data_IF_006514552293
#
_entry.id   IF_006514552293
#
_cell.length_a   1.000
_cell.length_b   1.000
_cell.length_c   1.000
_cell.angle_alpha   90.00
_cell.angle_beta   90.00
_cell.angle_gamma   90.00
#
_symmetry.space_group_name_H-M   'P 1'
#
loop_
_entity.id
_entity.type
_entity.pdbx_description
1 polymer ?
#
# COMPACT_ATOMS: atom_id res chain seq x y z
N UNK A 1 -40.11 -54.09 24.27
CA UNK A 1 -39.02 -52.96 23.99
C UNK A 1 -38.71 -51.97 25.13
N UNK A 2 -37.35 -52.20 25.71
CA UNK A 2 -37.13 -51.11 27.16
C UNK A 2 -36.09 -50.83 26.87
N UNK A 3 -36.65 -49.24 26.03
CA UNK A 3 -34.85 -48.39 25.84
C UNK A 3 -34.31 -47.98 27.10
N UNK A 4 -33.20 -48.24 26.73
CA UNK A 4 -32.34 -47.60 27.71
C UNK A 4 -32.07 -46.05 27.94
N UNK A 5 -32.39 -45.14 29.13
CA UNK A 5 -31.88 -44.16 29.00
C UNK A 5 -30.56 -43.69 28.55
N UNK A 6 -30.09 -43.27 27.51
CA UNK A 6 -28.84 -42.47 27.03
C UNK A 6 -28.52 -41.45 28.52
N UNK A 7 -27.74 -42.02 29.32
CA UNK A 7 -27.03 -41.19 30.53
C UNK A 7 -26.31 -39.73 29.20
N UNK A 8 -26.24 -38.78 30.14
CA UNK A 8 -26.09 -37.28 29.10
C UNK A 8 -24.53 -37.53 29.89
N UNK A 9 -23.68 -37.66 29.28
CA UNK A 9 -22.16 -37.57 29.70
C UNK A 9 -21.82 -35.92 30.16
N UNK A 10 -21.83 -35.64 31.00
CA UNK A 10 -22.05 -33.93 31.35
C UNK A 10 -20.06 -34.22 31.69
N UNK A 11 -19.65 -32.66 31.50
CA UNK A 11 -18.42 -32.10 32.07
C UNK A 11 -18.33 -32.24 33.57
N UNK A 12 -17.67 -32.43 33.74
CA UNK A 12 -16.62 -32.56 35.51
C UNK A 12 -16.51 -30.91 35.45
N UNK A 13 -16.73 -30.40 36.44
CA UNK A 13 -16.49 -29.24 37.63
C UNK A 13 -14.89 -28.84 36.94
N UNK A 14 -14.37 -29.52 37.76
CA UNK A 14 -13.01 -29.52 37.32
C UNK A 14 -12.14 -29.42 36.01
N UNK A 15 -12.75 -30.52 35.08
CA UNK A 15 -12.55 -30.44 33.55
C UNK A 15 -13.04 -29.17 32.88
N UNK A 16 -14.26 -28.74 32.79
CA UNK A 16 -14.26 -27.04 32.76
C UNK A 16 -13.38 -26.42 33.05
N UNK A 17 -13.15 -25.91 34.39
CA UNK A 17 -11.97 -24.94 34.93
C UNK A 17 -10.74 -25.57 33.62
N UNK A 18 -10.05 -26.42 33.89
CA UNK A 18 -9.23 -26.54 33.54
C UNK A 18 -8.92 -26.82 31.75
N UNK A 19 -9.89 -26.95 31.23
CA UNK A 19 -10.46 -26.28 29.52
C UNK A 19 -10.36 -25.01 29.41
N UNK A 20 -11.12 -24.22 30.20
CA UNK A 20 -11.03 -22.83 30.27
C UNK A 20 -9.78 -21.99 30.66
N UNK A 21 -9.25 -22.55 31.56
CA UNK A 21 -7.47 -22.39 31.77
C UNK A 21 -6.42 -22.33 30.84
N UNK A 22 -6.74 -23.00 29.84
CA UNK A 22 -6.02 -23.75 28.89
C UNK A 22 -6.34 -22.96 27.68
N UNK A 23 -7.58 -22.53 27.36
CA UNK A 23 -8.01 -21.55 26.75
C UNK A 23 -7.86 -20.50 26.87
N UNK A 24 -7.87 -19.78 28.01
CA UNK A 24 -7.16 -18.73 28.18
C UNK A 24 -5.78 -17.87 28.35
N UNK A 25 -4.78 -19.32 28.41
CA UNK A 25 -3.55 -18.85 28.42
C UNK A 25 -3.26 -19.01 26.84
N UNK A 26 -4.01 -19.66 25.86
CA UNK A 26 -3.80 -19.76 24.39
C UNK A 26 -4.54 -18.27 23.48
N UNK A 27 -5.43 -18.08 24.33
CA UNK A 27 -6.18 -16.34 23.61
C UNK A 27 -5.00 -15.57 23.69
N UNK A 28 -4.46 -15.35 25.33
CA UNK A 28 -3.60 -14.21 25.35
C UNK A 28 -2.31 -14.30 24.52
N UNK A 29 -1.98 -15.40 23.96
CA UNK A 29 -0.93 -15.71 23.28
C UNK A 29 -0.94 -15.52 21.42
N UNK A 30 -2.25 -15.76 21.40
CA UNK A 30 -2.29 -15.96 19.83
C UNK A 30 -3.41 -15.01 18.99
N UNK A 31 -4.14 -13.87 20.25
CA UNK A 31 -4.86 -12.65 19.52
C UNK A 31 -3.35 -11.83 18.95
N UNK A 32 -2.59 -11.69 20.12
CA UNK A 32 -1.27 -10.32 19.60
C UNK A 32 -1.17 -11.03 18.07
N UNK A 33 -0.80 -12.32 18.82
CA UNK A 33 -0.02 -12.60 16.87
C UNK A 33 -1.29 -12.31 15.58
N UNK A 34 -2.42 -12.88 15.95
CA UNK A 34 -3.15 -12.41 14.59
C UNK A 34 -3.43 -11.36 14.28
N UNK A 35 -3.32 -10.44 15.51
CA UNK A 35 -3.42 -8.96 14.82
C UNK A 35 -2.02 -8.38 14.18
N UNK A 36 -1.04 -8.80 14.57
CA UNK A 36 0.40 -8.18 13.55
C UNK A 36 0.61 -9.38 12.05
N UNK A 37 -0.10 -10.73 12.09
CA UNK A 37 -0.44 -10.72 10.51
C UNK A 37 -1.50 -9.95 9.81
N UNK A 38 -2.76 -9.68 10.92
CA UNK A 38 -3.67 -8.65 10.01
C UNK A 38 -2.76 -7.66 9.28
N UNK A 39 -1.82 -6.90 10.57
CA UNK A 39 -1.11 -5.87 9.98
C UNK A 39 -0.35 -5.85 8.97
N UNK A 40 0.48 -6.38 8.69
CA UNK A 40 1.13 -7.18 7.77
C UNK A 40 0.51 -7.32 6.25
N UNK A 41 -0.46 -8.21 6.62
CA UNK A 41 -1.07 -8.63 5.51
C UNK A 41 -1.84 -6.83 4.86
N UNK A 42 -2.09 -5.97 5.64
CA UNK A 42 -2.04 -4.64 4.81
C UNK A 42 -1.91 -4.17 4.48
N UNK A 43 -0.33 -4.04 4.79
CA UNK A 43 0.87 -3.11 4.83
C UNK A 43 1.20 -3.90 2.91
N UNK A 44 1.06 -5.14 3.11
CA UNK A 44 2.02 -5.87 1.89
C UNK A 44 1.22 -5.66 0.94
N UNK A 45 -0.46 -5.66 0.78
CA UNK A 45 -1.50 -5.98 -0.04
C UNK A 45 -1.29 -4.39 -0.35
N UNK A 46 -1.32 -3.22 0.29
CA UNK A 46 -1.54 -1.91 -0.14
C UNK A 46 0.31 -1.52 -0.84
N UNK A 47 1.16 -1.91 -1.00
CA UNK A 47 2.74 -2.07 -1.40
C UNK A 47 2.09 -2.82 -2.29
N UNK A 48 1.81 -3.43 -2.80
CA UNK A 48 1.84 -4.77 -3.68
C UNK A 48 0.70 -3.80 -4.90
N UNK A 49 -0.59 -3.70 -4.39
CA UNK A 49 -1.34 -3.34 -5.62
C UNK A 49 -0.81 -1.67 -6.05
N UNK A 50 -0.05 -0.71 -5.36
CA UNK A 50 0.59 0.18 -5.83
C UNK A 50 1.43 0.25 -7.45
N UNK A 51 2.55 -1.35 -6.52
CA UNK A 51 3.41 -1.52 -7.28
C UNK A 51 3.31 -2.01 -8.97
N UNK A 52 1.75 -2.69 -8.57
CA UNK A 52 1.13 -3.39 -9.70
C UNK A 52 0.64 -2.33 -10.37
N UNK A 53 -0.05 -1.16 -9.65
CA UNK A 53 -0.14 0.31 -10.85
C UNK A 53 0.77 1.00 -11.48
N UNK A 54 2.03 1.04 -10.99
CA UNK A 54 3.24 1.23 -11.25
C UNK A 54 3.74 0.58 -12.45
N UNK A 55 3.24 -0.64 -12.26
CA UNK A 55 3.77 -1.59 -13.78
C UNK A 55 2.71 -1.68 -15.01
N UNK A 56 1.40 -1.90 -14.20
CA UNK A 56 0.63 -1.30 -15.38
C UNK A 56 0.77 -0.35 -16.18
N UNK A 57 0.89 0.97 -15.23
CA UNK A 57 1.75 2.34 -15.75
C UNK A 57 2.61 1.75 -16.69
N UNK A 58 3.62 1.63 -16.73
CA UNK A 58 4.57 1.32 -17.40
C UNK A 58 4.51 0.67 -18.31
N UNK A 59 4.23 -0.64 -18.50
CA UNK A 59 3.50 -1.08 -19.46
C UNK A 59 2.89 -0.68 -20.54
N UNK A 60 1.74 0.19 -20.19
CA UNK A 60 0.84 0.68 -20.67
C UNK A 60 1.21 1.72 -21.53
N UNK A 61 2.58 2.88 -21.04
CA UNK A 61 2.72 3.77 -21.82
C UNK A 61 3.78 2.92 -22.63
N UNK A 62 4.52 2.18 -23.12
CA UNK A 62 5.21 1.36 -23.85
C UNK A 62 4.51 0.54 -24.84
N UNK A 63 3.36 0.20 -24.41
CA UNK A 63 2.27 -0.76 -25.07
C UNK A 63 1.24 0.63 -26.51
N UNK A 64 1.29 1.72 -25.82
CA UNK A 64 0.39 2.58 -26.30
C UNK A 64 0.98 3.79 -27.23
N UNK A 65 2.79 3.90 -26.66
CA UNK A 65 3.22 4.90 -27.21
C UNK A 65 3.23 6.42 -26.51
N UNK A 66 2.54 6.59 -25.43
CA UNK A 66 1.89 7.67 -24.87
C UNK A 66 2.46 7.95 -23.10
N UNK A 67 2.76 8.66 -22.80
CA UNK A 67 2.64 8.89 -21.33
C UNK A 67 1.27 8.41 -20.58
N UNK A 68 1.80 7.87 -19.59
CA UNK A 68 0.90 7.15 -18.36
C UNK A 68 1.28 7.36 -17.10
N UNK A 69 0.21 8.10 -16.47
CA UNK A 69 0.60 8.85 -15.30
C UNK A 69 -0.27 7.68 -13.49
N UNK A 70 0.43 7.32 -12.80
CA UNK A 70 -0.31 7.66 -11.80
C UNK A 70 -0.36 8.53 -10.69
N UNK A 71 -1.56 8.81 -10.19
CA UNK A 71 -1.50 9.97 -9.22
C UNK A 71 -2.22 9.60 -8.30
N UNK A 72 -2.48 10.41 -6.96
CA UNK A 72 -2.52 10.11 -6.02
C UNK A 72 -4.04 11.17 -6.10
N UNK A 73 -5.37 10.44 -5.84
CA UNK A 73 -6.77 11.39 -5.77
C UNK A 73 -7.07 11.83 -4.23
N UNK A 74 -8.30 12.63 -4.33
CA UNK A 74 -9.27 12.65 -3.18
C UNK A 74 -10.46 11.64 -2.73
N UNK A 75 -10.30 11.19 -4.68
CA UNK A 75 -12.00 10.58 -5.12
C UNK A 75 -11.42 9.95 -5.83
N UNK A 76 -10.95 8.60 -6.14
CA UNK A 76 -10.76 7.48 -7.00
C UNK A 76 -12.29 7.16 -7.64
N UNK A 77 -13.21 7.22 -6.91
CA UNK A 77 -14.53 6.88 -7.69
C UNK A 77 -15.24 8.22 -8.20
N UNK A 78 -14.86 9.17 -8.43
CA UNK A 78 -15.42 10.21 -9.06
C UNK A 78 -15.48 9.87 -10.79
N UNK A 79 -16.99 10.38 -11.29
CA UNK A 79 -17.00 9.70 -13.01
C UNK A 79 -15.52 10.71 -13.38
N UNK A 80 -15.28 12.11 -13.01
CA UNK A 80 -13.99 12.78 -13.52
C UNK A 80 -12.96 13.28 -12.28
N UNK A 81 -12.44 12.10 -11.64
CA UNK A 81 -11.24 12.05 -11.23
C UNK A 81 -10.28 12.93 -11.45
N UNK A 82 -9.58 13.74 -10.23
CA UNK A 82 -8.50 14.16 -10.82
C UNK A 82 -7.63 14.08 -9.72
N UNK A 83 -6.40 14.44 -10.16
CA UNK A 83 -4.93 14.62 -8.96
C UNK A 83 -5.08 15.32 -7.96
N UNK A 84 -4.86 15.00 -7.05
CA UNK A 84 -4.94 15.74 -5.82
C UNK A 84 -3.58 16.34 -5.45
N UNK A 85 -2.51 15.81 -5.66
CA UNK A 85 -0.88 15.92 -5.89
C UNK A 85 -0.73 15.43 -3.81
N UNK A 86 -1.43 14.78 -3.44
CA UNK A 86 -1.81 14.18 -2.04
C UNK A 86 -0.85 12.95 -1.74
N UNK A 87 -1.10 12.20 -0.78
CA UNK A 87 -0.46 10.82 -0.51
C UNK A 87 -1.18 10.12 -1.40
N UNK A 88 -0.60 9.05 -2.04
CA UNK A 88 -0.66 7.87 -2.14
C UNK A 88 -2.11 7.18 -1.15
N UNK A 89 -3.38 7.52 -0.60
CA UNK A 89 -3.79 7.09 -0.21
C UNK A 89 -4.99 6.46 -0.67
N UNK A 90 -4.96 6.90 -1.79
CA UNK A 90 -6.00 6.88 -3.33
C UNK A 90 -5.34 7.07 -4.49
N UNK A 91 -5.30 6.14 -5.47
CA UNK A 91 -4.54 6.77 -6.26
C UNK A 91 -5.74 5.93 -8.03
N UNK A 92 -5.70 7.19 -9.11
CA UNK A 92 -5.70 6.54 -10.50
C UNK A 92 -4.71 6.28 -11.16
N UNK A 93 -4.73 5.40 -12.48
CA UNK A 93 -3.62 4.91 -13.83
C UNK A 93 -4.72 6.13 -14.65
N UNK A 94 -4.22 6.68 -15.53
CA UNK A 94 -4.93 7.28 -16.89
C UNK A 94 -3.65 7.59 -17.42
N UNK A 95 -3.96 7.41 -19.13
CA UNK A 95 -2.96 7.89 -20.53
C UNK A 95 -3.14 9.57 -20.18
N UNK A 96 -1.98 9.87 -20.18
CA UNK A 96 -1.57 11.44 -20.10
C UNK A 96 -1.10 11.73 -22.04
N UNK A 97 -1.85 12.39 -22.71
CA UNK A 97 -1.84 12.44 -23.99
C UNK A 97 -0.69 13.35 -23.95
N UNK A 98 -1.41 14.73 -24.09
CA UNK A 98 -1.00 16.04 -23.70
C UNK A 98 0.19 16.34 -22.90
N UNK A 99 0.77 15.93 -22.00
CA UNK A 99 1.40 15.88 -21.15
C UNK A 99 1.84 17.10 -20.04
N UNK A 100 0.16 17.14 -19.63
CA UNK A 100 -0.73 18.12 -18.35
C UNK A 100 -0.48 17.26 -17.04
N UNK A 101 -0.35 16.45 -16.78
CA UNK A 101 -0.26 15.44 -15.74
C UNK A 101 -1.86 15.49 -14.93
N UNK A 102 -2.62 15.91 -15.57
CA UNK A 102 -4.13 16.12 -15.48
C UNK A 102 -5.23 15.15 -16.22
N UNK A 103 -6.21 14.88 -15.36
CA UNK A 103 -6.91 13.73 -16.54
C UNK A 103 -7.85 14.65 -17.05
N UNK A 104 -7.77 14.69 -18.63
CA UNK A 104 -8.57 15.37 -19.50
C UNK A 104 -9.68 14.43 -20.46
N UNK A 105 -10.51 15.37 -21.08
CA UNK A 105 -11.61 14.73 -21.91
C UNK A 105 -11.02 13.68 -23.38
N UNK A 106 -10.89 12.53 -23.04
CA UNK A 106 -10.36 12.03 -24.26
C UNK A 106 -9.38 10.84 -23.76
N UNK A 107 -9.24 11.34 -22.29
CA UNK A 107 -7.88 10.48 -21.94
C UNK A 107 -8.10 9.42 -20.92
N UNK A 108 -8.41 7.82 -21.19
CA UNK A 108 -8.78 6.30 -20.52
C UNK A 108 -8.13 6.21 -19.02
N UNK A 109 -8.62 6.56 -18.23
CA UNK A 109 -8.42 6.38 -16.98
C UNK A 109 -8.45 4.44 -17.06
N UNK A 110 -7.56 4.25 -16.72
CA UNK A 110 -7.26 2.87 -17.10
C UNK A 110 -7.08 2.01 -15.70
N UNK A 111 -6.76 2.64 -14.98
CA UNK A 111 -6.78 2.05 -13.21
C UNK A 111 -8.06 2.68 -12.24
N UNK A 112 -8.64 2.33 -11.20
CA UNK A 112 -9.21 3.10 -10.10
C UNK A 112 -8.54 2.49 -8.62
N UNK A 113 -7.95 2.62 -8.00
CA UNK A 113 -7.63 2.39 -6.64
C UNK A 113 -8.74 3.14 -5.69
N UNK A 114 -9.19 2.42 -4.86
CA UNK A 114 -10.20 2.64 -3.57
C UNK A 114 -9.11 2.91 -2.48
N UNK A 115 -9.49 3.98 -1.67
CA UNK A 115 -8.91 3.77 -0.46
C UNK A 115 -8.18 2.91 0.38
N UNK A 116 -6.61 2.95 0.63
CA UNK A 116 -6.34 1.81 1.44
C UNK A 116 -7.04 1.81 3.22
N UNK A 117 -6.74 0.89 3.39
CA UNK A 117 -7.38 0.65 4.78
C UNK A 117 -7.01 1.76 5.87
N UNK A 118 -7.31 2.54 6.55
CA UNK A 118 -7.21 3.98 7.38
C UNK A 118 -6.45 3.85 8.68
N UNK A 119 -5.85 2.70 8.64
CA UNK A 119 -4.89 2.11 9.91
C UNK A 119 -3.11 2.44 8.90
N UNK A 120 -3.70 3.08 7.79
CA UNK A 120 -1.91 3.13 6.82
C UNK A 120 -1.56 3.66 6.91
N UNK A 121 -0.57 4.86 7.24
CA UNK A 121 -0.34 6.31 6.69
C UNK A 121 0.81 5.85 5.45
N UNK A 122 0.23 6.69 4.75
CA UNK A 122 1.55 6.58 3.64
C UNK A 122 1.96 8.18 3.07
N UNK A 123 3.67 7.92 2.79
CA UNK A 123 4.48 9.16 2.66
C UNK A 123 4.64 8.95 1.69
N UNK A 124 4.84 10.07 0.54
CA UNK A 124 5.52 9.95 -0.61
C UNK A 124 6.59 11.17 -0.59
N UNK A 125 7.42 11.52 -1.33
CA UNK A 125 8.12 12.77 -1.71
C UNK A 125 7.46 12.89 -2.87
N UNK A 126 7.75 14.40 -2.79
CA UNK A 126 6.82 15.72 -4.15
C UNK A 126 5.35 14.92 -4.17
N UNK A 127 5.11 15.48 -5.74
CA UNK A 127 3.75 16.36 -5.60
C UNK A 127 3.11 15.03 -6.14
N UNK A 128 2.89 13.77 -5.50
CA UNK A 128 2.09 12.38 -5.25
C UNK A 128 1.64 11.80 -6.73
N UNK A 129 2.53 12.33 -8.16
CA UNK A 129 2.60 11.61 -8.90
C UNK A 129 3.74 10.81 -9.70
N UNK A 130 3.63 10.14 -10.26
CA UNK A 130 4.42 9.12 -10.87
C UNK A 130 4.45 8.89 -12.38
N UNK A 131 5.02 9.48 -13.58
CA UNK A 131 4.72 9.34 -14.83
C UNK A 131 5.68 7.91 -15.07
N UNK A 132 5.00 7.57 -16.31
CA UNK A 132 6.01 6.72 -17.34
C UNK A 132 6.19 7.36 -19.15
N UNK A 133 7.26 7.60 -19.38
CA UNK A 133 7.30 7.68 -20.84
C UNK A 133 7.00 6.87 -22.05
N UNK A 134 6.94 7.12 -22.87
CA UNK A 134 6.82 5.93 -23.81
C UNK A 134 7.80 4.94 -23.91
N UNK A 135 8.92 5.11 -23.79
CA UNK A 135 10.21 4.17 -23.76
C UNK A 135 9.83 3.60 -22.63
N UNK A 136 9.26 3.81 -21.28
CA UNK A 136 9.25 2.96 -20.15
C UNK A 136 9.86 3.65 -19.04
N UNK A 137 10.57 4.92 -19.04
CA UNK A 137 11.44 5.24 -18.38
C UNK A 137 10.54 6.11 -17.58
N UNK A 138 11.07 6.16 -15.89
CA UNK A 138 10.32 7.31 -15.10
C UNK A 138 10.68 8.32 -15.92
N UNK A 139 9.23 9.50 -15.99
CA UNK A 139 9.82 10.59 -16.29
C UNK A 139 10.42 11.63 -15.06
N UNK A 140 11.80 11.98 -15.40
CA UNK A 140 12.36 13.11 -14.71
C UNK A 140 11.65 14.35 -14.40
N UNK A 141 12.51 15.24 -13.32
CA UNK A 141 11.83 16.33 -13.14
C UNK A 141 11.65 17.23 -14.21
N UNK A 142 11.00 17.66 -14.52
CA UNK A 142 10.99 19.04 -15.98
C UNK A 142 11.34 20.61 -15.03
N UNK A 143 12.22 21.31 -15.63
CA UNK A 143 12.19 22.31 -14.85
C UNK A 143 11.29 23.39 -15.86
N UNK A 144 10.64 24.69 -15.55
CA UNK A 144 9.78 25.62 -15.67
C UNK A 144 8.44 26.06 -14.66
N UNK A 145 8.07 27.34 -15.12
CA UNK A 145 6.91 27.40 -14.23
C UNK A 145 5.58 26.10 -14.60
N UNK A 146 5.06 25.58 -13.44
CA UNK A 146 4.19 24.39 -13.37
C UNK A 146 5.03 23.42 -13.70
N UNK A 147 5.82 23.31 -13.31
CA UNK A 147 6.98 21.66 -13.28
C UNK A 147 6.62 21.08 -12.06
N UNK A 148 5.61 20.25 -12.12
CA UNK A 148 5.53 18.78 -10.69
C UNK A 148 6.48 17.87 -11.13
N UNK A 149 6.61 18.05 -9.64
CA UNK A 149 7.81 16.90 -9.21
C UNK A 149 7.63 15.02 -9.01
N UNK A 150 7.99 14.36 -10.19
CA UNK A 150 8.02 12.88 -10.40
C UNK A 150 8.02 12.40 -8.98
N UNK A 151 6.97 11.67 -8.34
CA UNK A 151 7.49 10.94 -6.76
C UNK A 151 8.42 9.71 -7.47
N UNK A 152 9.07 9.73 -6.37
CA UNK A 152 10.19 8.36 -6.78
C UNK A 152 10.22 7.18 -5.33
N UNK A 153 9.98 7.92 -4.19
CA UNK A 153 10.04 7.21 -2.83
C UNK A 153 8.67 7.35 -2.26
N UNK A 154 8.26 6.51 -2.32
CA UNK A 154 6.99 5.85 -1.08
C UNK A 154 7.02 5.19 -0.33
N UNK A 155 6.66 5.40 1.67
CA UNK A 155 6.70 4.94 2.38
C UNK A 155 5.78 4.52 2.91
N UNK A 156 4.76 3.39 3.84
CA UNK A 156 3.57 2.86 3.74
C UNK A 156 3.95 2.39 5.34
N UNK A 157 3.23 3.19 6.23
CA UNK A 157 3.60 3.12 7.79
C UNK A 157 2.04 2.36 8.23
N UNK A 158 2.16 1.61 9.22
CA UNK A 158 1.11 1.23 10.05
C UNK A 158 1.70 2.22 11.58
N UNK A 159 0.48 1.49 12.63
CA UNK A 159 1.04 2.73 13.96
C UNK A 159 2.23 1.93 14.64
N UNK A 160 2.80 0.80 14.03
CA UNK A 160 4.58 -0.01 14.55
C UNK A 160 5.40 1.21 13.89
N UNK A 161 5.36 2.18 13.00
CA UNK A 161 5.97 3.14 12.54
C UNK A 161 7.00 1.96 11.47
N UNK A 162 8.64 2.64 11.84
CA UNK A 162 9.64 2.38 11.33
C UNK A 162 10.60 1.39 12.46
N UNK A 163 9.46 0.70 12.85
CA UNK A 163 10.53 -0.15 13.94
C UNK A 163 10.80 -1.43 13.40
N UNK A 164 11.97 -1.80 14.42
CA UNK A 164 13.00 -2.89 13.84
C UNK A 164 11.89 -4.45 14.04
N UNK A 165 11.73 -5.16 13.04
CA UNK A 165 10.81 -6.45 12.93
C UNK A 165 11.79 -7.62 12.62
N UNK A 166 12.75 -8.25 13.67
CA UNK A 166 13.47 -9.12 13.37
C UNK A 166 15.15 -8.49 13.37
N UNK A 167 15.99 -8.94 12.73
CA UNK A 167 17.48 -8.33 12.50
C UNK A 167 17.32 -7.04 11.89
N UNK A 168 16.87 -6.94 10.55
CA UNK A 168 17.22 -6.15 9.69
C UNK A 168 16.13 -5.66 8.92
N UNK A 169 14.46 -5.52 9.36
CA UNK A 169 13.32 -5.47 8.51
C UNK A 169 12.59 -4.72 9.37
N UNK A 170 12.19 -3.49 8.88
CA UNK A 170 10.87 -2.99 9.42
C UNK A 170 10.12 -3.20 9.00
N UNK A 171 8.89 -2.76 10.37
CA UNK A 171 7.39 -2.72 10.23
C UNK A 171 6.92 -2.52 8.95
N UNK A 172 7.70 -1.15 8.45
CA UNK A 172 7.03 0.00 7.37
C UNK A 172 7.50 -0.84 6.30
N UNK A 173 6.83 -0.32 5.18
CA UNK A 173 6.84 -0.96 3.76
C UNK A 173 7.43 0.52 2.91
N UNK A 174 8.69 0.66 1.97
CA UNK A 174 8.95 1.39 1.04
C UNK A 174 8.92 1.05 -0.40
N UNK A 175 8.08 2.05 -1.44
CA UNK A 175 8.08 1.60 -2.94
C UNK A 175 9.40 2.38 -2.80
N UNK A 176 10.12 2.20 -4.14
CA UNK A 176 11.43 2.68 -4.46
C UNK A 176 10.93 2.51 -6.66
N UNK A 177 11.11 3.64 -6.61
CA UNK A 177 11.17 4.17 -8.44
C UNK A 177 12.70 4.57 -8.74
N UNK A 178 13.35 3.37 -9.52
CA UNK A 178 14.26 3.75 -10.47
C UNK A 178 13.77 4.70 -11.62
N UNK A 179 15.03 6.17 -11.91
CA UNK A 179 14.86 6.37 -12.77
C UNK A 179 14.92 5.58 -14.03
N UNK A 180 15.07 4.49 -14.25
CA UNK A 180 14.69 3.16 -15.36
C UNK A 180 13.55 2.62 -15.82
N UNK A 181 12.70 3.41 -14.81
CA UNK A 181 11.13 2.79 -14.86
C UNK A 181 10.93 1.45 -13.70
N UNK A 182 12.19 1.31 -13.16
CA UNK A 182 11.93 0.11 -11.96
C UNK A 182 11.45 0.39 -10.72
N UNK A 183 10.24 -0.36 -10.37
CA UNK A 183 9.38 0.24 -9.36
C UNK A 183 9.92 -1.67 -8.28
N UNK A 184 10.49 -1.43 -6.91
CA UNK A 184 10.59 -2.38 -6.15
C UNK A 184 9.72 -2.19 -4.52
N UNK A 185 9.41 -3.19 -3.59
CA UNK A 185 8.99 -2.72 -2.63
C UNK A 185 10.44 -3.32 -1.64
N UNK A 186 10.81 -2.78 -0.73
CA UNK A 186 11.80 -2.46 0.14
C UNK A 186 11.59 -2.58 1.77
N UNK A 187 11.77 -3.43 2.56
CA UNK A 187 11.49 -3.95 4.01
C UNK A 187 12.80 -3.51 4.54
N UNK A 188 13.86 -3.52 3.65
CA UNK A 188 14.84 -2.98 4.88
C UNK A 188 14.93 -1.96 5.40
N UNK A 189 15.65 -1.61 6.55
CA UNK A 189 15.18 -1.15 7.90
C UNK A 189 16.62 0.21 7.35
N UNK A 190 17.51 0.36 7.01
CA UNK A 190 17.98 1.09 6.36
C UNK A 190 17.46 1.93 4.88
N UNK A 191 16.77 0.68 3.76
CA UNK A 191 16.25 1.78 2.83
C UNK A 191 15.14 2.54 3.57
N UNK A 192 14.59 1.52 4.52
CA UNK A 192 12.97 2.33 4.48
C UNK A 192 13.22 4.28 5.39
N UNK A 193 14.19 3.93 5.91
CA UNK A 193 14.72 5.03 6.84
C UNK A 193 15.18 6.11 5.69
N UNK A 194 16.21 5.49 4.61
CA UNK A 194 16.45 6.39 3.66
C UNK A 194 15.38 7.14 2.76
N UNK A 195 14.51 5.96 2.44
CA UNK A 195 12.87 6.53 1.76
C UNK A 195 12.66 8.18 2.65
N UNK A 196 12.09 7.51 3.94
CA UNK A 196 11.65 8.66 4.68
C UNK A 196 12.08 9.70 4.95
N UNK A 197 13.51 9.91 4.85
CA UNK A 197 13.93 11.54 4.65
C UNK A 197 14.39 11.94 3.72
N UNK A 198 13.90 11.05 2.58
CA UNK A 198 13.61 11.82 1.15
C UNK A 198 11.88 11.84 0.92
N UNK A 199 11.09 11.46 1.47
CA UNK A 199 9.79 12.33 1.82
C UNK A 199 9.11 12.75 3.13
N UNK A 200 10.61 13.62 3.28
CA UNK A 200 10.60 14.10 4.37
C UNK A 200 9.07 14.56 5.74
N UNK A 201 9.37 13.07 6.22
CA UNK A 201 8.60 13.22 7.58
C UNK A 201 8.79 11.39 8.29
N UNK A 202 8.02 11.37 9.10
CA UNK A 202 8.45 10.07 10.26
C UNK A 202 7.06 9.43 9.81
N UNK A 203 7.33 7.86 9.96
CA UNK A 203 6.17 7.17 10.65
C UNK A 203 5.66 7.64 11.80
N UNK A 204 4.41 6.85 12.30
CA UNK A 204 3.34 6.97 13.38
C UNK A 204 4.25 6.66 14.13
#
# INVERSE_FOLDING_TARGET
>A
MTRSPKQSAGFTLLELMTALSVTAVLLVIGVPAFTDVTRNNRLTTAANDLLRSTQVARSEAVTRRLPVVVCATNDSSADEPTCSNGSFTQWIVFVDADRDWGVDEGEPVLERHAPVHETLTIRNDDDGIISYSPTGFATPQLAGEGAIAPTNRIVLCDARGNALVGADSSAARALVIEETGRARITKNREDVTDALAITGGACP
#
